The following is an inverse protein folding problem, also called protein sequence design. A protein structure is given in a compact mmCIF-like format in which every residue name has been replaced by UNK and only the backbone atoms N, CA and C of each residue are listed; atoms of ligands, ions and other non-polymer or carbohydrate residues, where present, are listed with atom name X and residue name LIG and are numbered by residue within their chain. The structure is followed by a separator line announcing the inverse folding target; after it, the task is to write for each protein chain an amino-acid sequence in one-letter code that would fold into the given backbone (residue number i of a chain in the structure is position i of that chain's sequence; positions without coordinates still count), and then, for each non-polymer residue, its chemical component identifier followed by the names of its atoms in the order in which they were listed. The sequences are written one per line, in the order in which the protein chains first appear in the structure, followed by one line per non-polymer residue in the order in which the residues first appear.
data_IF_682203544501
#
_entry.id   IF_682203544501
#
_cell.length_a   1.000
_cell.length_b   1.000
_cell.length_c   1.000
_cell.angle_alpha   90.00
_cell.angle_beta   90.00
_cell.angle_gamma   90.00
#
_symmetry.space_group_name_H-M   'P 1'
#
loop_
_entity.id
_entity.type
_entity.pdbx_description
1 polymer ?
#
# COMPACT_ATOMS: atom_id res chain seq x y z
N UNK A 1 7.56 -12.01 -10.75
CA UNK A 1 7.24 -10.92 -9.63
C UNK A 1 6.44 -10.95 -9.02
N UNK A 2 6.79 -10.59 -7.71
CA UNK A 2 6.11 -11.22 -7.00
C UNK A 2 4.50 -10.86 -6.73
N UNK A 3 3.60 -11.61 -6.06
CA UNK A 3 2.31 -11.78 -5.76
C UNK A 3 1.98 -11.29 -4.33
N UNK A 4 1.61 -10.48 -4.08
CA UNK A 4 0.93 -10.16 -3.28
C UNK A 4 -0.65 -9.40 -2.94
N UNK A 5 -1.25 -9.74 -1.43
CA UNK A 5 -2.57 -9.55 -1.21
C UNK A 5 -3.05 -8.21 -0.62
N UNK A 6 -4.29 -7.82 -0.64
CA UNK A 6 -4.82 -6.84 0.08
C UNK A 6 -5.34 -7.77 1.56
N UNK A 7 -5.34 -7.18 2.82
CA UNK A 7 -6.26 -7.77 4.20
C UNK A 7 -7.19 -6.93 3.80
N UNK A 8 -7.68 -6.10 3.57
CA UNK A 8 -8.91 -5.43 3.28
C UNK A 8 -9.57 -5.66 2.08
N UNK A 9 -11.22 -5.48 1.83
CA UNK A 9 -11.88 -5.55 0.77
C UNK A 9 -12.62 -4.39 0.71
N UNK A 10 -13.37 -3.89 -0.60
CA UNK A 10 -14.12 -2.72 -0.83
C UNK A 10 -15.30 -2.79 -1.17
N UNK A 11 -16.18 -3.19 -0.17
CA UNK A 11 -17.35 -3.64 0.08
C UNK A 11 -18.02 -3.38 0.96
N UNK A 12 -19.58 -3.34 1.37
CA UNK A 12 -19.91 -3.11 2.48
C UNK A 12 -20.07 -4.49 3.24
N UNK A 13 -20.06 -5.91 3.02
CA UNK A 13 -19.59 -7.00 3.40
C UNK A 13 -18.73 -6.71 4.55
N UNK A 14 -18.97 -7.43 6.10
CA UNK A 14 -18.04 -8.04 7.10
C UNK A 14 -16.36 -7.82 6.32
N UNK A 15 -15.42 -7.14 7.60
CA UNK A 15 -14.13 -7.36 7.02
C UNK A 15 -13.70 -8.17 7.56
N UNK A 16 -12.92 -9.67 6.50
CA UNK A 16 -12.01 -10.31 7.30
C UNK A 16 -11.64 -10.21 8.33
N UNK A 17 -11.35 -11.64 9.63
CA UNK A 17 -10.51 -11.48 10.56
C UNK A 17 -9.37 -11.35 10.15
N UNK A 18 -8.54 -10.52 10.73
CA UNK A 18 -7.56 -9.70 10.07
C UNK A 18 -6.45 -10.82 9.99
N UNK A 19 -6.56 -11.42 11.62
CA UNK A 19 -4.93 -12.08 11.66
C UNK A 19 -5.26 -13.73 11.04
N UNK A 20 -6.49 -14.01 10.76
CA UNK A 20 -6.83 -15.47 9.94
C UNK A 20 -6.56 -15.20 8.68
N UNK A 21 -7.00 -14.04 8.05
CA UNK A 21 -7.04 -13.75 6.75
C UNK A 21 -5.68 -13.91 6.66
N UNK A 22 -4.47 -13.05 7.05
CA UNK A 22 -3.53 -12.64 6.70
C UNK A 22 -2.97 -14.22 6.72
N UNK A 23 -3.12 -15.27 7.85
CA UNK A 23 -2.50 -16.41 7.83
C UNK A 23 -3.32 -17.02 6.75
N UNK A 24 -3.87 -17.41 6.09
CA UNK A 24 -4.25 -17.81 4.94
C UNK A 24 -4.22 -17.15 3.91
N UNK A 25 -3.24 -16.04 3.75
CA UNK A 25 -3.12 -15.81 2.76
C UNK A 25 -1.73 -16.06 2.40
N UNK A 26 -0.57 -15.29 3.53
CA UNK A 26 0.78 -16.07 4.14
C UNK A 26 0.55 -17.90 3.59
N UNK A 27 -0.31 -18.68 4.23
CA UNK A 27 0.03 -20.32 3.67
C UNK A 27 -0.56 -19.96 2.65
N UNK A 28 -1.29 -19.96 1.53
CA UNK A 28 -1.23 -19.79 0.09
C UNK A 28 0.23 -18.95 -0.54
N UNK A 29 0.92 -18.62 0.03
CA UNK A 29 1.86 -18.46 -0.42
C UNK A 29 2.49 -17.06 -0.80
N UNK A 30 1.44 -15.84 -0.77
CA UNK A 30 1.41 -14.37 -0.91
C UNK A 30 2.97 -14.31 -0.19
N UNK A 31 3.89 -13.07 -0.59
CA UNK A 31 4.88 -12.63 -0.45
C UNK A 31 4.62 -11.58 0.44
N UNK A 32 3.90 -10.95 0.63
CA UNK A 32 3.24 -9.96 0.98
C UNK A 32 1.75 -9.30 1.46
N UNK A 33 1.31 -8.58 1.92
CA UNK A 33 0.11 -8.58 2.84
C UNK A 33 0.18 -6.86 3.22
N UNK A 34 -0.98 -6.15 1.98
CA UNK A 34 -0.98 -4.74 2.06
C UNK A 34 -2.37 -4.30 2.32
N UNK A 35 -2.14 -3.10 2.62
CA UNK A 35 -3.93 -2.34 3.21
C UNK A 35 -4.03 -1.11 2.95
N UNK A 36 -5.24 -0.20 2.60
CA UNK A 36 -5.11 1.04 2.35
C UNK A 36 -5.90 1.84 3.08
N UNK A 37 -5.50 2.97 3.50
CA UNK A 37 -5.88 3.73 4.50
C UNK A 37 -7.46 4.04 3.70
N UNK A 38 -8.78 4.04 4.00
CA UNK A 38 -9.83 4.37 3.70
C UNK A 38 -11.39 4.19 4.98
N UNK A 39 -11.66 5.97 5.03
CA UNK A 39 -12.51 6.31 5.71
C UNK A 39 -13.43 7.02 4.69
N UNK A 40 -14.54 6.75 5.68
CA UNK A 40 -16.18 7.74 5.27
C UNK A 40 -16.27 7.47 3.74
N UNK A 41 -16.77 6.06 3.59
CA UNK A 41 -17.18 5.79 2.10
C UNK A 41 -18.29 4.37 2.12
N UNK A 42 -18.78 4.63 3.69
CA UNK A 42 -20.14 3.79 3.53
C UNK A 42 -19.60 2.20 3.50
N UNK A 43 -18.22 2.01 4.20
CA UNK A 43 -17.68 0.54 4.67
C UNK A 43 -16.64 0.46 5.12
N UNK A 44 -16.49 -0.51 6.08
CA UNK A 44 -15.17 -0.50 7.07
C UNK A 44 -14.06 -1.42 6.59
N UNK A 45 -13.20 -0.61 6.29
CA UNK A 45 -11.74 -0.64 5.91
C UNK A 45 -10.96 0.08 7.72
N UNK A 46 -10.95 -1.72 8.10
CA UNK A 46 -9.98 -1.27 9.36
C UNK A 46 -8.67 -0.16 9.69
N UNK A 47 -8.19 0.22 10.70
CA UNK A 47 -7.23 0.69 10.87
C UNK A 47 -5.98 0.36 9.75
N UNK A 48 -5.52 0.99 9.41
CA UNK A 48 -3.88 0.65 8.54
C UNK A 48 -2.74 0.02 9.81
N UNK A 49 -2.53 1.09 10.48
CA UNK A 49 -1.33 -0.11 11.52
C UNK A 49 -1.93 -0.82 12.26
N UNK A 50 -3.44 -0.77 12.71
CA UNK A 50 -3.94 -2.14 13.60
C UNK A 50 -4.11 -3.21 13.11
N UNK A 51 -4.78 -3.29 11.37
CA UNK A 51 -4.52 -4.23 10.49
C UNK A 51 -2.85 -4.97 10.28
N UNK A 52 -1.88 -4.15 10.17
CA UNK A 52 -0.70 -4.33 9.71
C UNK A 52 -0.31 -4.93 11.11
N UNK A 53 -0.23 -4.69 12.15
CA UNK A 53 0.18 -5.06 13.34
C UNK A 53 -0.36 -6.66 13.56
N UNK A 54 -1.69 -6.72 13.45
CA UNK A 54 -2.39 -8.08 13.65
C UNK A 54 -1.55 -8.67 12.68
N UNK A 55 -1.71 -8.53 10.90
CA UNK A 55 -0.87 -9.21 10.29
C UNK A 55 0.26 -9.75 10.55
N UNK A 56 1.32 -8.92 11.16
CA UNK A 56 2.45 -8.98 11.46
C UNK A 56 2.93 -9.82 12.76
N UNK A 57 2.20 -10.08 13.45
CA UNK A 57 2.30 -11.29 14.79
C UNK A 57 1.40 -12.17 14.11
N UNK A 58 0.52 -12.79 13.20
CA UNK A 58 0.02 -13.53 12.51
C UNK A 58 0.69 -14.57 11.79
N UNK A 59 1.60 -13.94 10.62
CA UNK A 59 2.83 -14.21 9.94
C UNK A 59 4.52 -13.89 10.34
N UNK A 60 5.24 -14.90 9.52
CA UNK A 60 6.47 -15.14 9.87
C UNK A 60 6.80 -14.75 7.96
N UNK A 61 8.02 -13.70 8.09
CA UNK A 61 8.91 -13.76 6.91
C UNK A 61 8.10 -12.82 5.40
N UNK A 62 6.86 -12.62 6.05
CA UNK A 62 5.91 -11.80 4.84
C UNK A 62 6.36 -10.79 4.99
N UNK A 63 6.21 -9.68 4.17
CA UNK A 63 6.32 -7.89 3.66
C UNK A 63 4.90 -7.57 4.20
N UNK A 64 4.83 -6.84 5.25
CA UNK A 64 3.63 -5.83 5.17
C UNK A 64 3.69 -4.08 5.14
N UNK A 65 2.98 -3.91 4.36
CA UNK A 65 2.79 -2.70 3.57
C UNK A 65 1.46 -1.93 3.28
N UNK A 66 1.57 -0.34 3.95
CA UNK A 66 0.29 0.06 3.23
C UNK A 66 0.31 0.49 1.61
N UNK A 67 -1.13 0.56 1.11
CA UNK A 67 -1.27 0.84 -0.15
C UNK A 67 -2.33 1.76 -0.35
N UNK A 68 -2.39 3.20 0.28
CA UNK A 68 -1.20 3.80 0.68
C UNK A 68 -1.58 4.64 1.85
N UNK A 69 -1.08 5.24 2.60
CA UNK A 69 -1.59 5.92 4.27
C UNK A 69 -1.45 7.71 3.38
N UNK A 70 -2.77 8.22 3.10
CA UNK A 70 -2.72 9.58 3.04
C UNK A 70 -1.89 10.41 3.71
N UNK A 71 -0.96 10.83 3.94
CA UNK A 71 -0.18 11.72 4.74
C UNK A 71 -1.31 13.07 5.00
N UNK A 72 -1.94 13.81 4.30
CA UNK A 72 -2.35 14.88 4.47
C UNK A 72 -3.86 14.78 5.64
N UNK A 73 -4.00 13.51 5.93
CA UNK A 73 -4.62 13.59 7.14
C UNK A 73 -3.98 12.87 8.67
N UNK A 74 -2.82 13.82 8.66
CA UNK A 74 -2.35 13.19 9.39
C UNK A 74 -1.48 14.19 10.29
N UNK A 75 -1.09 14.49 11.34
CA UNK A 75 0.13 15.37 11.75
C UNK A 75 1.00 14.39 11.42
N UNK A 76 2.42 14.88 10.88
CA UNK A 76 3.73 14.37 10.94
C UNK A 76 4.56 13.36 11.72
N UNK A 77 4.66 14.18 13.22
CA UNK A 77 5.31 13.62 14.40
C UNK A 77 3.95 12.44 14.50
N UNK A 78 2.93 12.32 14.96
CA UNK A 78 1.70 11.62 15.12
C UNK A 78 2.33 9.90 13.95
N UNK A 79 2.55 10.19 12.69
CA UNK A 79 1.67 9.07 11.74
C UNK A 79 3.30 8.44 11.85
N UNK A 80 4.62 9.53 12.41
CA UNK A 80 6.04 8.82 12.42
C UNK A 80 5.96 8.04 13.39
N UNK A 81 5.19 8.31 14.77
CA UNK A 81 4.92 7.79 15.99
C UNK A 81 4.32 5.83 15.45
N UNK A 82 3.41 6.37 14.52
CA UNK A 82 2.62 5.16 14.70
C UNK A 82 3.50 4.81 13.71
N UNK A 83 4.17 4.75 12.61
CA UNK A 83 5.10 3.61 12.22
C UNK A 83 6.35 3.07 12.27
N UNK A 84 7.11 4.17 13.83
CA UNK A 84 7.89 3.68 14.54
C UNK A 84 7.31 2.52 15.21
N UNK A 85 6.19 2.42 16.23
CA UNK A 85 5.17 1.39 16.72
C UNK A 85 4.84 0.30 15.61
N UNK A 86 4.86 0.50 14.63
CA UNK A 86 4.75 -0.78 14.08
C UNK A 86 5.75 -1.28 13.27
N UNK A 87 6.60 -0.52 13.61
CA UNK A 87 8.24 -1.38 13.63
C UNK A 87 8.79 -1.72 14.41
N UNK A 88 8.27 -1.69 16.00
CA UNK A 88 9.01 -2.38 17.10
C UNK A 88 7.67 -3.61 17.10
N UNK A 89 6.75 -3.60 16.18
CA UNK A 89 6.13 -5.18 16.41
C UNK A 89 6.22 -6.11 14.75
N UNK A 90 6.92 -5.77 13.46
CA UNK A 90 7.07 -6.52 12.32
C UNK A 90 8.57 -6.41 12.39
N UNK A 91 9.45 -5.08 13.05
CA UNK A 91 10.70 -5.19 12.75
C UNK A 91 11.19 -4.62 10.95
N UNK A 92 11.90 -5.35 10.47
CA UNK A 92 12.32 -4.64 9.04
C UNK A 92 11.22 -5.00 7.42
N UNK A 93 10.35 -5.72 8.19
CA UNK A 93 9.06 -6.16 7.00
C UNK A 93 8.24 -4.85 6.43
N UNK A 94 8.51 -3.66 6.77
CA UNK A 94 7.56 -2.83 6.86
C UNK A 94 8.08 -2.15 5.64
N UNK A 95 6.99 -2.35 4.50
CA UNK A 95 6.97 -0.74 3.80
C UNK A 95 5.71 -0.10 3.43
N UNK A 96 6.84 1.12 3.56
CA UNK A 96 5.39 2.47 3.77
C UNK A 96 5.37 3.34 2.55
N UNK A 97 4.04 2.70 1.79
CA UNK A 97 3.18 3.55 0.60
C UNK A 97 2.63 4.68 1.49
N UNK A 98 2.78 5.96 0.48
CA UNK A 98 2.23 6.77 1.14
C UNK A 98 1.49 7.66 -0.30
N UNK A 99 0.85 8.15 0.14
CA UNK A 99 0.60 9.08 -0.97
C UNK A 99 -0.59 10.59 -0.62
N UNK A 100 -0.93 11.80 -1.74
CA UNK A 100 -1.62 12.77 -0.78
C UNK A 100 -3.27 12.30 -0.84
N UNK A 101 -3.41 11.21 -1.20
CA UNK A 101 -5.06 11.26 -1.28
C UNK A 101 -5.72 11.45 -2.76
N UNK A 102 -6.79 11.24 -2.59
CA UNK A 102 -7.33 10.71 -3.79
C UNK A 102 -9.53 10.93 -3.63
N UNK A 103 -9.64 10.69 -2.91
CA UNK A 103 -11.28 10.95 -2.43
C UNK A 103 -11.72 11.85 -1.40
N UNK A 104 -12.44 12.78 -1.72
CA UNK A 104 -13.25 14.15 -1.26
C UNK A 104 -13.47 13.31 0.83
N UNK A 105 -14.67 12.48 0.20
CA UNK A 105 -15.17 11.83 1.15
C UNK A 105 -14.40 11.38 2.61
N UNK A 106 -12.97 10.59 2.02
CA UNK A 106 -11.79 10.44 3.24
C UNK A 106 -11.61 11.38 4.06
N UNK A 107 -11.27 12.58 3.28
CA UNK A 107 -11.29 14.41 3.87
C UNK A 107 -12.21 15.04 4.73
N UNK A 108 -13.43 14.79 4.07
CA UNK A 108 -14.82 15.42 4.78
C UNK A 108 -14.64 14.72 6.34
N UNK A 109 -14.80 13.10 6.27
CA UNK A 109 -15.04 12.52 7.19
C UNK A 109 -13.99 13.13 8.59
N UNK A 110 -12.73 13.77 8.14
CA UNK A 110 -12.13 14.10 9.16
C UNK A 110 -11.51 15.66 9.19
N UNK A 111 -12.60 16.16 8.82
CA UNK A 111 -12.82 17.56 8.88
C UNK A 111 -11.12 18.50 8.13
N UNK A 112 -11.15 17.92 7.02
CA UNK A 112 -9.70 17.74 6.57
C UNK A 112 -9.89 18.38 4.91
N UNK A 113 -9.16 19.37 4.58
CA UNK A 113 -9.17 20.39 3.46
C UNK A 113 -8.61 19.08 1.86
N UNK A 114 -9.51 18.92 1.29
CA UNK A 114 -9.09 17.89 0.30
C UNK A 114 -8.47 18.54 -1.15
N UNK A 115 -8.73 19.97 -1.16
CA UNK A 115 -8.00 21.05 -2.25
C UNK A 115 -6.55 20.85 -1.75
N UNK A 116 -6.28 21.49 -0.78
CA UNK A 116 -4.96 21.56 -0.15
C UNK A 116 -4.07 20.44 -0.04
N UNK A 117 -4.72 19.21 -0.26
CA UNK A 117 -4.22 17.85 -0.18
C UNK A 117 -2.49 18.09 -0.62
N UNK A 118 -2.26 18.39 -2.02
CA UNK A 118 -1.13 18.47 -3.00
C UNK A 118 -0.07 19.06 -1.78
N UNK A 119 -0.21 20.22 -1.50
CA UNK A 119 0.10 21.16 -1.09
C UNK A 119 0.35 20.36 0.67
N UNK A 120 -0.46 20.33 1.62
CA UNK A 120 0.22 19.22 2.57
C UNK A 120 0.87 18.45 2.86
N UNK A 121 0.55 17.30 1.53
CA UNK A 121 1.34 16.88 1.34
C UNK A 121 3.44 16.82 1.29
N UNK A 122 3.03 17.77 0.57
CA UNK A 122 4.56 18.62 0.13
C UNK A 122 4.92 19.15 1.30
N UNK A 123 4.16 19.70 2.02
CA UNK A 123 4.98 20.56 3.59
C UNK A 123 5.05 19.52 4.33
N UNK A 124 4.28 18.02 4.77
CA UNK A 124 4.19 17.28 5.71
C UNK A 124 5.49 15.89 5.10
N UNK A 125 5.60 15.67 4.15
CA UNK A 125 6.32 14.59 3.62
C UNK A 125 8.18 15.16 4.37
N UNK A 126 8.50 15.44 4.44
CA UNK A 126 9.89 16.42 4.67
C UNK A 126 10.32 16.19 6.34
N UNK A 127 8.87 16.35 7.25
CA UNK A 127 8.83 16.34 8.27
C UNK A 127 8.92 14.94 8.80
N UNK A 128 7.97 14.07 8.15
CA UNK A 128 8.08 12.30 8.37
C UNK A 128 9.37 11.94 8.21
N UNK A 129 9.73 12.05 6.59
CA UNK A 129 11.15 11.72 6.44
C UNK A 129 12.20 11.58 7.57
N UNK A 130 12.10 12.87 8.05
CA UNK A 130 12.97 13.19 9.29
C UNK A 130 13.21 12.58 10.66
N UNK A 131 11.67 12.47 11.22
CA UNK A 131 11.48 11.65 11.83
C UNK A 131 11.21 10.47 12.19
N UNK A 132 11.23 9.26 10.65
CA UNK A 132 11.74 8.64 10.29
C UNK A 132 12.61 8.31 10.46
N UNK A 133 14.02 8.55 9.87
CA UNK A 133 15.26 8.69 9.26
C UNK A 133 15.88 8.73 11.17
N UNK A 134 15.58 9.27 12.22
CA UNK A 134 16.28 10.51 12.99
C UNK A 134 15.59 9.97 14.90
N UNK A 135 14.07 9.82 14.74
CA UNK A 135 13.44 9.26 15.72
C UNK A 135 12.97 10.93 15.70
N UNK A 136 13.02 11.95 16.03
CA UNK A 136 13.41 13.35 16.24
C UNK A 136 13.83 14.60 15.81
N UNK A 137 13.07 15.57 16.38
CA UNK A 137 13.23 16.77 15.65
C UNK A 137 13.31 18.29 16.47
N UNK A 138 13.00 19.39 16.00
CA UNK A 138 13.36 20.81 16.85
C UNK A 138 11.83 20.62 17.76
N UNK A 139 10.89 19.62 17.54
CA UNK A 139 9.54 20.13 18.17
C UNK A 139 9.02 18.37 18.55
N UNK A 140 10.02 17.61 18.26
CA UNK A 140 9.33 16.06 18.59
C UNK A 140 10.38 15.11 18.74
N UNK A 141 10.48 14.71 20.54
CA UNK A 141 11.73 13.69 20.58
C UNK A 141 10.65 12.37 20.76
N UNK A 142 10.58 10.93 19.56
CA UNK A 142 9.35 10.18 19.90
C UNK A 142 10.33 8.80 19.89
N UNK A 143 12.15 8.82 19.55
CA UNK A 143 12.51 7.47 19.69
C UNK A 143 14.25 8.07 19.39
N UNK A 144 14.80 6.97 20.04
CA UNK A 144 16.05 6.60 19.56
C UNK A 144 16.30 6.34 18.18
N UNK A 145 17.46 6.99 17.57
CA UNK A 145 17.86 6.73 15.93
C UNK A 145 17.23 5.72 15.54
N UNK A 146 16.45 5.14 14.88
CA UNK A 146 16.49 3.99 14.24
C UNK A 146 16.91 3.32 13.52
N UNK A 147 17.28 2.12 13.51
CA UNK A 147 18.46 1.25 12.77
C UNK A 147 18.47 1.40 11.35
N UNK A 148 17.03 1.11 10.78
CA UNK A 148 16.56 1.30 9.62
C UNK A 148 15.70 2.18 9.47
N UNK A 149 15.24 2.82 8.33
CA UNK A 149 13.92 3.27 7.79
C UNK A 149 13.44 2.03 7.11
N UNK A 150 12.22 2.30 6.92
CA UNK A 150 10.95 1.25 6.35
C UNK A 150 10.92 2.11 4.86
N UNK A 151 11.16 1.49 3.57
CA UNK A 151 11.16 1.81 2.31
C UNK A 151 10.16 2.71 1.63
N UNK A 152 9.81 3.89 0.97
CA UNK A 152 9.07 4.66 1.42
C UNK A 152 8.65 5.01 -0.49
N UNK A 153 7.33 4.33 -0.67
CA UNK A 153 6.66 4.32 -1.75
C UNK A 153 5.81 5.43 -2.17
N UNK A 154 5.52 5.96 -3.27
CA UNK A 154 4.83 6.65 -3.62
C UNK A 154 3.80 6.47 -4.19
N UNK A 155 2.20 6.60 -4.00
CA UNK A 155 0.94 6.26 -4.65
C UNK A 155 0.54 7.51 -5.32
N UNK A 156 0.73 7.65 -6.61
CA UNK A 156 0.28 9.17 -7.38
C UNK A 156 0.05 8.57 -8.83
N UNK A 157 -0.12 9.23 -9.69
CA UNK A 157 -0.36 9.62 -11.05
C UNK A 157 0.27 11.13 -11.61
N UNK A 158 0.16 10.78 -12.82
CA UNK A 158 0.25 11.98 -13.57
C UNK A 158 2.10 11.72 -13.52
N UNK A 159 2.49 13.38 -13.21
CA UNK A 159 3.78 14.11 -13.05
C UNK A 159 4.40 13.84 -11.65
N UNK A 160 3.73 13.25 -10.96
CA UNK A 160 4.51 12.46 -9.71
C UNK A 160 4.68 10.98 -10.02
N UNK A 161 4.30 10.26 -10.97
CA UNK A 161 4.91 9.03 -11.75
C UNK A 161 6.94 8.83 -11.67
N UNK A 162 6.43 10.57 -12.19
CA UNK A 162 8.73 10.60 -12.56
C UNK A 162 9.30 11.04 -10.99
N UNK A 163 8.23 11.31 -10.40
CA UNK A 163 8.43 11.78 -9.03
C UNK A 163 9.04 10.90 -8.20
N UNK A 164 8.14 9.57 -8.20
CA UNK A 164 8.23 8.32 -7.66
C UNK A 164 9.88 7.64 -8.50
N UNK A 165 10.39 8.27 -9.19
CA UNK A 165 11.03 7.39 -9.43
C UNK A 165 12.74 7.92 -9.15
N UNK A 166 12.79 9.38 -9.31
CA UNK A 166 13.48 10.08 -8.56
C UNK A 166 13.50 10.44 -7.22
N UNK A 167 12.49 10.41 -6.13
CA UNK A 167 12.38 11.32 -4.84
C UNK A 167 11.59 9.93 -4.21
N UNK A 168 11.59 8.38 -4.42
CA UNK A 168 11.08 7.26 -3.59
C UNK A 168 11.85 6.32 -3.61
N UNK A 169 11.50 5.23 -2.95
CA UNK A 169 12.13 4.21 -3.41
C UNK A 169 11.34 3.52 -4.26
N UNK A 170 10.18 3.42 -4.31
CA UNK A 170 9.36 2.93 -5.14
C UNK A 170 8.13 3.71 -5.45
N UNK A 171 7.02 2.91 -6.65
CA UNK A 171 5.85 3.60 -7.11
C UNK A 171 4.63 2.78 -6.74
N UNK A 172 3.67 2.86 -6.47
CA UNK A 172 2.26 2.24 -5.60
C UNK A 172 1.49 2.38 -7.45
N UNK A 173 1.25 1.38 -8.61
CA UNK A 173 0.76 2.00 -9.50
C UNK A 173 -0.89 1.46 -9.21
N UNK A 174 -2.02 1.83 -8.16
CA UNK A 174 -2.91 1.55 -8.08
C UNK A 174 -4.25 1.16 -9.33
N UNK A 175 -4.42 0.49 -9.90
CA UNK A 175 -5.50 -0.38 -10.64
C UNK A 175 -7.01 0.64 -10.25
N UNK A 176 -7.23 0.92 -9.27
CA UNK A 176 -8.36 2.05 -9.21
C UNK A 176 -8.63 3.00 -10.29
N UNK A 177 -9.59 2.53 -10.99
CA UNK A 177 -10.49 3.61 -12.34
C UNK A 177 -8.83 3.53 -13.38
N UNK A 178 -8.41 2.77 -13.40
CA UNK A 178 -7.28 2.76 -14.63
C UNK A 178 -7.53 1.37 -15.35
N UNK A 179 -7.11 1.64 -16.63
CA UNK A 179 -7.02 0.54 -17.29
C UNK A 179 -5.70 0.21 -17.64
N UNK A 180 -5.49 -1.04 -18.04
CA UNK A 180 -4.01 -2.02 -17.73
C UNK A 180 -2.92 -0.97 -18.76
N UNK A 181 -3.46 -0.91 -19.64
CA UNK A 181 -2.61 -0.16 -20.89
C UNK A 181 -2.03 1.10 -19.69
N UNK A 182 -3.17 1.96 -19.33
CA UNK A 182 -2.83 3.35 -18.37
C UNK A 182 -1.96 2.86 -17.53
N UNK A 183 -1.82 1.69 -17.04
CA UNK A 183 -1.11 1.24 -16.14
C UNK A 183 0.45 1.11 -16.59
N UNK A 184 0.57 0.44 -17.49
CA UNK A 184 1.90 -0.02 -18.45
C UNK A 184 2.58 1.08 -19.48
N UNK A 185 1.60 2.07 -19.72
CA UNK A 185 2.54 3.84 -20.48
C UNK A 185 2.87 4.18 -18.96
N UNK A 186 2.38 4.35 -17.86
CA UNK A 186 3.12 4.90 -16.82
C UNK A 186 4.40 4.16 -15.89
N UNK A 187 3.98 2.88 -16.44
CA UNK A 187 5.49 2.32 -15.85
C UNK A 187 6.22 2.27 -16.82
N UNK A 188 6.35 2.42 -17.86
CA UNK A 188 7.61 2.94 -19.14
C UNK A 188 8.01 4.31 -18.84
N UNK A 189 7.08 5.19 -18.40
CA UNK A 189 7.67 6.73 -17.83
C UNK A 189 8.34 6.30 -16.62
N UNK A 190 7.97 5.45 -15.20
CA UNK A 190 8.47 5.39 -14.16
C UNK A 190 9.65 5.01 -14.33
N UNK A 191 10.26 3.61 -15.09
CA UNK A 191 11.36 3.34 -15.70
C UNK A 191 12.67 4.24 -16.38
N UNK A 192 11.47 4.89 -17.43
CA UNK A 192 12.75 5.81 -17.87
C UNK A 192 12.94 6.60 -17.47
N UNK A 193 12.65 6.97 -16.34
CA UNK A 193 13.16 8.28 -14.83
C UNK A 193 13.86 7.39 -13.86
N UNK A 194 14.14 6.70 -14.10
CA UNK A 194 14.93 5.43 -13.29
C UNK A 194 14.46 4.93 -12.13
N UNK A 195 13.52 4.61 -11.73
CA UNK A 195 12.72 3.90 -11.03
C UNK A 195 13.04 2.98 -11.08
N UNK A 196 13.10 2.01 -9.30
CA UNK A 196 13.46 1.08 -9.50
C UNK A 196 12.34 0.31 -9.10
N UNK A 197 11.60 -0.18 -7.56
CA UNK A 197 10.51 -0.48 -7.17
C UNK A 197 9.38 -0.16 -7.98
N UNK A 198 8.47 -0.93 -8.37
CA UNK A 198 7.00 -0.51 -9.22
C UNK A 198 6.03 -2.21 -8.81
N UNK A 199 5.08 -1.53 -8.17
CA UNK A 199 3.99 -2.42 -7.46
C UNK A 199 2.48 -2.14 -8.45
N UNK A 200 2.27 -2.78 -9.15
CA UNK A 200 0.72 -2.44 -9.35
C UNK A 200 -0.31 -3.25 -8.24
N UNK A 201 -1.23 -2.56 -8.05
CA UNK A 201 -1.78 -2.83 -6.55
C UNK A 201 -3.56 -2.50 -6.90
N UNK A 202 -4.07 -3.58 -5.95
CA UNK A 202 -5.63 -3.50 -5.83
C UNK A 202 -5.95 -4.36 -7.40
N UNK A 203 -5.19 -4.97 -7.79
CA UNK A 203 -6.28 -5.86 -9.02
C UNK A 203 -7.34 -6.38 -8.17
N UNK A 204 -8.62 -6.65 -8.26
CA UNK A 204 -9.66 -6.35 -7.95
C UNK A 204 -10.06 -7.80 -8.44
N UNK A 205 -10.68 -8.42 -7.21
CA UNK A 205 -10.80 -10.36 -8.06
C UNK A 205 -12.55 -10.10 -6.76
N UNK A 206 -13.19 -10.40 -7.90
CA UNK A 206 -14.99 -10.69 -7.04
C UNK A 206 -15.31 -11.76 -7.87
N UNK A 207 -16.22 -13.03 -7.09
CA UNK A 207 -17.41 -14.02 -7.84
C UNK A 207 -16.08 -15.29 -7.84
N UNK A 208 -16.29 -16.19 -8.10
CA UNK A 208 -15.74 -17.61 -8.22
C UNK A 208 -15.56 -18.13 -9.36
N UNK A 209 -15.41 -16.96 -10.34
CA UNK A 209 -15.45 -17.25 -11.69
C UNK A 209 -13.87 -17.08 -12.50
N UNK A 210 -14.14 -17.82 -13.61
CA UNK A 210 -12.85 -17.47 -14.73
C UNK A 210 -11.32 -16.34 -14.04
N UNK A 211 -10.10 -17.28 -14.10
CA UNK A 211 -9.48 -16.73 -13.50
C UNK A 211 -8.18 -16.24 -14.85
N UNK A 212 -8.63 -16.72 -15.89
CA UNK A 212 -8.07 -16.61 -17.12
C UNK A 212 -7.31 -15.16 -17.24
N UNK A 213 -8.32 -14.54 -17.51
CA UNK A 213 -8.10 -12.93 -17.68
C UNK A 213 -6.79 -12.64 -16.43
N UNK A 214 -7.41 -12.61 -15.37
CA UNK A 214 -6.56 -12.11 -14.51
C UNK A 214 -5.05 -12.48 -14.31
N UNK A 215 -4.80 -13.89 -14.89
CA UNK A 215 -3.73 -14.75 -14.97
C UNK A 215 -3.01 -14.24 -16.61
N UNK A 216 -3.75 -13.48 -17.46
CA UNK A 216 -3.13 -13.00 -18.46
C UNK A 216 -2.63 -11.45 -17.85
N UNK A 217 -3.43 -10.80 -17.37
CA UNK A 217 -3.00 -9.60 -16.76
C UNK A 217 -1.88 -9.28 -16.30
N UNK A 218 -1.45 -10.66 -14.79
CA UNK A 218 -0.64 -10.53 -14.21
C UNK A 218 1.03 -10.59 -14.89
N UNK A 219 0.68 -11.67 -16.21
CA UNK A 219 1.64 -11.85 -17.25
C UNK A 219 1.71 -10.96 -17.84
N UNK A 220 1.16 -10.22 -18.14
CA UNK A 220 1.41 -8.52 -18.79
C UNK A 220 2.23 -8.02 -18.02
N UNK A 221 1.66 -7.96 -16.60
CA UNK A 221 2.45 -7.03 -15.95
C UNK A 221 3.82 -7.45 -15.55
N UNK A 222 3.95 -9.00 -15.47
CA UNK A 222 5.25 -8.96 -14.90
C UNK A 222 6.47 -9.37 -16.14
N UNK A 223 6.16 -9.53 -17.65
CA UNK A 223 6.69 -9.39 -18.75
C UNK A 223 6.58 -7.76 -19.49
N UNK A 224 6.17 -6.90 -18.93
CA UNK A 224 6.46 -5.62 -18.67
C UNK A 224 7.57 -4.96 -17.58
N UNK A 225 8.24 -5.78 -16.64
CA UNK A 225 8.95 -5.54 -15.82
C UNK A 225 8.44 -4.98 -14.20
N UNK A 226 7.43 -5.15 -13.74
CA UNK A 226 6.72 -4.98 -12.67
C UNK A 226 7.33 -5.58 -11.54
N UNK A 227 7.61 -5.40 -10.53
CA UNK A 227 8.49 -6.21 -9.50
C UNK A 227 7.50 -7.09 -8.43
N UNK A 228 6.51 -6.32 -8.25
CA UNK A 228 5.41 -6.88 -7.44
C UNK A 228 4.07 -6.72 -8.31
N UNK A 229 2.61 -7.39 -7.89
CA UNK A 229 1.27 -7.29 -7.96
C UNK A 229 0.82 -7.47 -6.63
N UNK A 230 -0.47 -6.87 -6.35
CA UNK A 230 -1.16 -7.19 -5.26
C UNK A 230 -2.49 -6.97 -5.23
N UNK A 231 -3.11 -8.38 -4.88
CA UNK A 231 -4.57 -8.68 -5.83
C UNK A 231 -5.26 -8.18 -4.47
N UNK A 232 -6.87 -8.09 -4.79
CA UNK A 232 -7.83 -7.73 -3.82
C UNK A 232 -8.79 -8.55 -3.54
N UNK A 233 -9.33 -9.91 -2.82
CA UNK A 233 -9.74 -10.85 -3.22
C UNK A 233 -10.94 -10.07 -2.16
N UNK A 234 -11.80 -9.83 -2.87
CA UNK A 234 -13.69 -9.93 -2.43
C UNK A 234 -14.32 -10.82 -1.88
N UNK A 235 -14.54 -10.56 -0.68
CA UNK A 235 -15.82 -11.55 0.30
C UNK A 235 -16.48 -12.24 -0.93
N UNK A 236 -16.64 -13.55 -1.22
CA UNK A 236 -17.23 -14.65 -2.15
C UNK A 236 -16.20 -14.42 -3.87
N UNK A 237 -15.10 -14.00 -3.63
CA UNK A 237 -14.17 -13.91 -4.20
C UNK A 237 -13.44 -15.61 -4.48
N UNK A 238 -12.51 -15.95 -5.04
CA UNK A 238 -11.46 -16.59 -5.67
C UNK A 238 -10.75 -17.40 -4.66
N UNK A 239 -10.24 -18.83 -4.40
CA UNK A 239 -9.95 -19.18 -3.32
C UNK A 239 -8.32 -19.03 -3.13
N UNK A 240 -7.64 -18.12 -2.10
CA UNK A 240 -6.12 -17.46 -2.44
C UNK A 240 -5.12 -18.28 -2.82
N UNK A 241 -5.66 -19.29 -2.68
CA UNK A 241 -4.61 -20.71 -3.37
C UNK A 241 -4.70 -20.77 -4.93
N UNK A 242 -5.89 -20.80 -5.59
CA UNK A 242 -5.97 -20.27 -6.92
C UNK A 242 -5.17 -19.64 -7.59
N UNK A 243 -5.71 -18.10 -6.77
CA UNK A 243 -5.08 -16.65 -7.09
C UNK A 243 -2.84 -16.91 -7.24
N UNK A 244 -2.87 -17.64 -6.24
CA UNK A 244 -1.29 -17.60 -5.98
C UNK A 244 -1.16 -18.36 -6.95
N UNK A 245 -1.61 -19.48 -7.54
CA UNK A 245 -1.25 -20.40 -8.89
C UNK A 245 -0.93 -19.55 -10.14
N UNK A 246 -1.40 -18.43 -10.51
CA UNK A 246 -1.50 -17.83 -11.53
C UNK A 246 -0.34 -16.97 -11.72
N UNK A 247 0.67 -16.99 -11.22
CA UNK A 247 1.69 -16.34 -11.37
C UNK A 247 3.18 -17.71 -10.58
N UNK A 248 4.11 -18.72 -11.08
CA UNK A 248 4.79 -19.29 -10.72
C UNK A 248 5.47 -19.00 -9.64
#
# INVERSE_FOLDING_TARGET
MRLGASLAHLSPAPPYPVAEWARRLAGAGFESLWVPQIIGRGFLVPDVFVTLAAAATATEGVEVGTATVQVPMHHPADLAHRVLSLMSVCGDRLTLGVSPGSTEADFATLDRDHAARFRTFKENLPRLRGLLAHGRDDRADLAPAPVATPPLLLGSWGANVEKAAREFDGWLASAYRRTPDQILAAHERYRAAGGRRAIACYIQLSGSDDLGPTGELLQRYAAAGFDDAVVLIEPGGPDPEQVRALLP
#
